data_IF_633080261803
#
_entry.id   IF_633080261803
#
_cell.length_a   1.000
_cell.length_b   1.000
_cell.length_c   1.000
_cell.angle_alpha   90.00
_cell.angle_beta   90.00
_cell.angle_gamma   90.00
#
_symmetry.space_group_name_H-M   'P 1'
#
loop_
_entity.id
_entity.type
_entity.pdbx_description
1 polymer ?
#
# COMPACT_ATOMS: atom_id res chain seq x y z
N UNK A 1 -14.04 -14.90 1.53
CA UNK A 1 -13.42 -15.83 0.41
C UNK A 1 -12.78 -17.46 0.57
N UNK A 2 -13.05 -18.56 0.51
CA UNK A 2 -12.22 -19.22 0.88
C UNK A 2 -11.23 -19.94 0.10
N UNK A 3 -9.98 -20.00 0.01
CA UNK A 3 -8.72 -20.45 -0.66
C UNK A 3 -8.49 -22.05 -1.11
N UNK A 4 -8.67 -21.69 -2.92
CA UNK A 4 -9.29 -23.32 -3.10
C UNK A 4 -8.11 -24.05 -3.78
N UNK A 5 -8.34 -25.03 -4.56
CA UNK A 5 -7.54 -25.59 -5.49
C UNK A 5 -5.92 -25.46 -5.33
N UNK A 6 -5.67 -25.32 -6.41
CA UNK A 6 -4.03 -24.79 -6.48
C UNK A 6 -3.19 -23.70 -5.99
N UNK A 7 -4.40 -22.94 -5.60
CA UNK A 7 -3.70 -21.58 -4.62
C UNK A 7 -3.61 -21.62 -3.41
N UNK A 8 -3.88 -23.05 -2.66
CA UNK A 8 -3.11 -23.61 -1.15
C UNK A 8 -1.86 -23.40 -1.07
N UNK A 9 -1.19 -24.56 -2.31
CA UNK A 9 0.18 -24.50 -2.29
C UNK A 9 0.63 -23.28 -2.15
N UNK A 10 0.08 -22.16 -2.37
CA UNK A 10 0.56 -21.00 -2.65
C UNK A 10 1.26 -19.79 -1.30
N UNK A 11 -0.56 -19.82 -1.11
CA UNK A 11 -0.89 -18.77 -0.31
C UNK A 11 -1.68 -19.84 1.16
N UNK A 12 -1.27 -20.59 1.17
CA UNK A 12 -2.03 -21.35 2.37
C UNK A 12 -3.46 -22.03 2.26
N UNK A 13 -4.00 -22.48 3.25
CA UNK A 13 -5.81 -22.73 3.57
C UNK A 13 -6.07 -21.46 4.41
N UNK A 14 -7.17 -21.57 4.34
CA UNK A 14 -7.75 -20.60 5.16
C UNK A 14 -8.50 -19.43 3.83
N UNK A 15 -9.02 -18.22 4.32
CA UNK A 15 -9.85 -17.65 4.10
C UNK A 15 -9.18 -16.13 3.27
N UNK A 16 -9.64 -15.83 2.10
CA UNK A 16 -9.11 -14.31 1.60
C UNK A 16 -10.06 -13.28 1.36
N UNK A 17 -9.63 -11.95 1.74
CA UNK A 17 -10.70 -10.55 1.39
C UNK A 17 -10.14 -10.14 0.41
N UNK A 18 -10.61 -9.47 -0.27
CA UNK A 18 -10.60 -8.39 -1.67
C UNK A 18 -11.04 -7.19 -0.79
N UNK A 19 -10.01 -6.31 -0.95
CA UNK A 19 -9.75 -5.12 -0.18
C UNK A 19 -10.52 -3.74 -1.04
N UNK A 20 -11.20 -2.81 -0.10
CA UNK A 20 -11.56 -1.74 -1.03
C UNK A 20 -10.19 -1.02 -1.47
N UNK A 21 -10.57 0.09 -2.54
CA UNK A 21 -8.83 1.17 -2.69
C UNK A 21 -9.33 2.01 -1.74
N UNK A 22 -10.28 2.09 -1.01
CA UNK A 22 -10.46 3.42 -0.15
C UNK A 22 -9.80 3.29 1.32
N UNK A 23 -9.75 1.73 1.16
CA UNK A 23 -9.27 1.40 2.72
C UNK A 23 -7.63 1.06 2.63
N UNK A 24 -7.39 0.88 1.59
CA UNK A 24 -6.14 1.05 1.22
C UNK A 24 -5.61 2.00 1.37
N UNK A 25 -6.19 3.19 0.48
CA UNK A 25 -5.96 4.48 0.86
C UNK A 25 -5.34 4.95 2.14
N UNK A 26 -6.91 4.35 2.92
CA UNK A 26 -7.12 5.24 4.66
C UNK A 26 -6.14 4.50 5.08
N UNK A 27 -5.62 3.01 5.16
CA UNK A 27 -4.51 2.40 5.64
C UNK A 27 -3.02 3.02 5.68
N UNK A 28 -2.76 3.62 4.41
CA UNK A 28 -1.17 4.76 3.84
C UNK A 28 -1.72 6.22 4.41
N UNK A 29 -2.91 6.63 4.42
CA UNK A 29 -2.86 8.31 5.20
C UNK A 29 -3.05 8.11 6.96
N UNK A 30 -3.07 6.63 7.34
CA UNK A 30 -2.83 5.73 9.27
C UNK A 30 -1.61 6.50 9.42
N UNK A 31 -0.47 6.35 8.44
CA UNK A 31 0.76 5.94 8.42
C UNK A 31 1.27 7.33 9.29
N UNK A 32 1.98 7.31 10.17
CA UNK A 32 2.52 8.69 11.14
C UNK A 32 3.54 9.32 10.64
N UNK A 33 4.00 11.13 10.45
CA UNK A 33 5.39 10.84 10.22
C UNK A 33 6.25 10.48 10.49
N UNK A 34 7.44 10.07 10.05
CA UNK A 34 8.75 9.24 10.15
C UNK A 34 8.58 8.15 10.85
N UNK A 35 7.21 7.47 9.57
CA UNK A 35 7.58 6.06 9.62
C UNK A 35 7.11 5.48 8.69
N UNK A 36 7.68 4.21 8.48
CA UNK A 36 7.57 3.78 6.99
C UNK A 36 6.66 2.30 7.30
N UNK A 37 5.21 2.08 6.22
CA UNK A 37 4.77 1.09 6.89
C UNK A 37 5.14 0.13 5.31
N UNK A 38 4.84 -1.32 5.43
CA UNK A 38 4.96 -2.18 4.18
C UNK A 38 3.72 -2.54 3.53
N UNK A 39 3.55 -3.04 2.30
CA UNK A 39 2.18 -3.67 1.74
C UNK A 39 1.94 -4.78 2.59
N UNK A 40 2.64 -5.48 3.11
CA UNK A 40 2.84 -6.64 4.15
C UNK A 40 1.92 -6.25 5.21
N UNK A 41 2.43 -5.24 5.84
CA UNK A 41 1.52 -4.53 6.97
C UNK A 41 0.24 -4.24 7.22
N UNK A 42 0.32 -3.34 5.58
CA UNK A 42 -1.16 -3.41 5.87
C UNK A 42 -2.39 -4.69 5.39
N UNK A 43 -1.65 -5.40 4.75
CA UNK A 43 -2.16 -6.69 4.10
C UNK A 43 -2.88 -7.18 5.55
N UNK A 44 -1.46 -7.42 6.51
CA UNK A 44 -2.04 -8.16 7.60
C UNK A 44 -3.00 -7.69 8.88
N UNK A 45 -2.69 -6.28 8.64
CA UNK A 45 -3.66 -5.12 9.72
C UNK A 45 -5.30 -5.56 8.99
N UNK A 46 -5.32 -5.25 7.36
CA UNK A 46 -7.09 -5.19 7.07
C UNK A 46 -7.20 -7.04 7.13
N UNK A 47 -6.50 -8.25 6.73
CA UNK A 47 -6.82 -9.07 6.97
C UNK A 47 -7.57 -9.59 8.42
N UNK A 48 -7.04 -9.00 9.40
CA UNK A 48 -7.06 -9.29 10.93
C UNK A 48 -8.90 -8.75 11.18
N UNK A 49 -9.03 -7.29 10.49
CA UNK A 49 -9.94 -6.27 10.90
C UNK A 49 -11.18 -7.32 10.27
N UNK A 50 -11.23 -7.91 8.90
CA UNK A 50 -11.87 -8.94 8.12
C UNK A 50 -12.04 -10.39 8.42
N UNK A 51 -11.55 -10.17 9.47
CA UNK A 51 -11.20 -11.59 9.93
C UNK A 51 -11.00 -13.16 8.77
N UNK A 52 -10.51 -12.59 8.16
CA UNK A 52 -9.28 -13.42 7.18
C UNK A 52 -8.29 -13.70 7.45
N UNK A 53 -7.62 -14.88 6.97
CA UNK A 53 -6.48 -15.02 6.90
C UNK A 53 -5.51 -14.69 6.00
N UNK A 54 -5.52 -13.98 4.86
CA UNK A 54 -4.63 -12.97 3.94
C UNK A 54 -5.76 -12.26 3.27
N UNK A 55 -5.24 -10.84 2.73
CA UNK A 55 -5.78 -9.84 1.85
C UNK A 55 -5.60 -10.62 0.48
N UNK A 56 -5.90 -10.77 -0.59
CA UNK A 56 -5.60 -10.27 -1.91
C UNK A 56 -4.02 -9.82 -2.33
N UNK A 57 -2.92 -10.17 -2.71
CA UNK A 57 -1.88 -10.00 -2.74
C UNK A 57 -2.10 -8.89 -4.01
N UNK A 58 -2.29 -9.38 -4.83
CA UNK A 58 -2.69 -8.64 -6.53
C UNK A 58 -3.23 -7.55 -6.31
N UNK A 59 -4.85 -7.32 -5.28
CA UNK A 59 -4.95 -5.96 -5.51
C UNK A 59 -4.70 -5.58 -4.25
N UNK A 60 -3.98 -5.91 -3.12
CA UNK A 60 -3.31 -4.60 -2.51
C UNK A 60 -2.18 -3.89 -3.07
N UNK A 61 -1.71 -4.48 -3.87
CA UNK A 61 -0.75 -3.93 -4.67
C UNK A 61 -1.15 -2.86 -5.74
N UNK A 62 -2.50 -2.93 -6.87
CA UNK A 62 -2.85 -2.64 -7.77
C UNK A 62 -3.57 -1.10 -7.04
N UNK A 63 -4.22 -1.42 -5.64
CA UNK A 63 -5.10 -0.57 -4.87
C UNK A 63 -3.99 0.82 -4.69
N UNK A 64 -2.74 0.42 -4.15
CA UNK A 64 -1.63 1.08 -3.77
C UNK A 64 -0.78 1.70 -4.24
N UNK A 65 -0.91 1.24 -5.76
CA UNK A 65 -0.79 2.03 -6.85
C UNK A 65 -1.37 2.98 -7.32
N UNK A 66 -2.73 2.80 -7.56
CA UNK A 66 -3.95 4.02 -7.54
C UNK A 66 -3.89 4.89 -6.63
N UNK A 67 -3.70 4.64 -5.40
CA UNK A 67 -3.87 5.73 -4.60
C UNK A 67 -2.62 6.29 -4.56
N UNK A 68 -1.32 6.05 -5.09
CA UNK A 68 0.09 6.59 -5.36
C UNK A 68 -0.19 7.81 -6.18
N UNK A 69 -1.22 7.05 -7.36
CA UNK A 69 -1.07 8.07 -8.51
C UNK A 69 -2.33 9.34 -8.74
N UNK A 70 -3.26 8.96 -7.91
CA UNK A 70 -4.54 9.34 -6.95
C UNK A 70 -3.63 10.84 -6.26
N UNK A 71 -3.30 10.32 -5.53
CA UNK A 71 -1.96 11.36 -4.71
C UNK A 71 -1.12 12.50 -5.30
N UNK A 72 0.01 11.86 -6.62
CA UNK A 72 0.33 12.66 -7.59
C UNK A 72 -0.38 13.69 -8.26
N UNK A 73 -1.67 13.16 -8.83
CA UNK A 73 -2.69 14.07 -9.30
C UNK A 73 -3.17 15.19 -8.52
N UNK A 74 -3.63 14.64 -6.99
CA UNK A 74 -4.32 15.77 -6.18
C UNK A 74 -3.15 16.89 -6.22
N UNK A 75 -1.75 16.07 -5.54
CA UNK A 75 -0.55 17.22 -5.84
C UNK A 75 -0.68 18.34 -6.93
N UNK A 76 -0.47 17.31 -7.95
CA UNK A 76 -0.57 18.19 -9.18
C UNK A 76 -1.41 19.50 -9.11
N UNK A 77 -2.81 19.19 -8.94
CA UNK A 77 -4.01 20.00 -8.75
C UNK A 77 -3.57 20.93 -7.38
N UNK A 78 -2.85 20.76 -7.05
CA UNK A 78 -2.27 21.93 -5.54
C UNK A 78 -3.27 21.38 -3.98
N UNK A 79 -3.47 20.48 -3.95
CA UNK A 79 -3.96 19.93 -2.86
C UNK A 79 -3.41 19.47 -1.36
N UNK A 80 -3.08 20.05 -0.88
CA UNK A 80 -2.14 20.08 0.10
C UNK A 80 -2.16 18.72 1.16
N UNK A 81 -3.44 18.15 1.34
CA UNK A 81 -4.30 16.48 1.56
C UNK A 81 -4.19 15.76 0.91
N UNK A 82 -2.57 15.30 0.55
CA UNK A 82 -2.37 14.05 -0.58
C UNK A 82 -2.14 12.50 0.44
N UNK A 83 -2.19 11.58 -0.43
CA UNK A 83 -2.03 10.11 0.60
C UNK A 83 -0.28 10.22 0.63
N UNK A 84 0.37 10.22 2.15
CA UNK A 84 1.68 9.72 1.93
C UNK A 84 2.35 8.80 1.44
N UNK A 85 1.94 8.49 0.18
CA UNK A 85 2.51 7.22 -0.53
C UNK A 85 3.82 6.83 -0.29
N UNK A 86 4.51 7.71 -0.43
CA UNK A 86 6.03 7.34 -0.17
C UNK A 86 6.63 7.00 1.48
N UNK A 87 5.71 6.66 2.11
CA UNK A 87 6.00 5.95 3.51
C UNK A 87 5.75 4.42 3.13
N UNK A 88 4.83 3.82 2.05
CA UNK A 88 4.67 2.78 2.06
C UNK A 88 5.26 2.00 0.61
N UNK A 89 5.80 1.01 1.39
CA UNK A 89 7.12 0.04 0.53
C UNK A 89 6.33 -1.50 0.17
N UNK A 90 7.08 -1.69 -0.92
CA UNK A 90 6.67 -2.84 -1.27
C UNK A 90 6.59 -3.92 -0.47
N UNK A 91 8.24 -4.01 0.23
CA UNK A 91 9.14 -4.75 0.78
C UNK A 91 10.30 -4.69 1.42
N UNK A 92 10.25 -5.10 2.83
CA UNK A 92 11.24 -4.82 3.46
C UNK A 92 12.92 -4.73 3.58
N UNK A 93 12.85 -3.69 1.93
CA UNK A 93 14.09 -3.50 1.86
C UNK A 93 14.75 -2.91 0.40
N UNK A 94 13.46 -2.77 -0.89
CA UNK A 94 13.45 -2.11 -2.54
C UNK A 94 12.08 -1.81 -2.33
N UNK A 95 12.20 0.17 -2.82
CA UNK A 95 10.73 0.18 -3.98
C UNK A 95 9.53 0.64 -3.25
N UNK A 96 9.01 2.30 -3.09
CA UNK A 96 7.72 2.68 -2.44
C UNK A 96 6.99 1.91 -3.69
N UNK A 97 5.67 1.71 -3.08
CA UNK A 97 4.45 1.65 -4.02
C UNK A 97 4.12 2.75 -5.03
N UNK A 98 5.01 3.05 -6.26
CA UNK A 98 4.37 3.72 -6.75
C UNK A 98 5.94 4.63 -7.94
N UNK A 99 6.50 3.55 -8.10
CA UNK A 99 8.11 4.05 -9.16
C UNK A 99 7.35 4.87 -10.08
N UNK A 100 6.66 6.07 -10.51
CA UNK A 100 6.67 6.27 -12.03
C UNK A 100 7.85 6.62 -12.79
N UNK A 101 7.41 6.36 -14.06
CA UNK A 101 8.90 6.29 -14.88
C UNK A 101 9.13 7.63 -14.47
N UNK A 102 8.83 8.81 -14.43
CA UNK A 102 8.90 9.89 -13.60
C UNK A 102 10.49 9.72 -12.49
N UNK A 103 11.11 9.61 -12.73
CA UNK A 103 12.24 9.26 -11.35
C UNK A 103 12.53 9.51 -10.04
N UNK A 104 12.98 9.17 -9.55
CA UNK A 104 13.80 8.97 -8.02
C UNK A 104 13.48 10.13 -7.47
N UNK A 105 13.07 11.20 -8.05
CA UNK A 105 13.29 12.83 -7.48
C UNK A 105 12.22 12.99 -6.70
N UNK A 106 11.30 12.61 -6.64
CA UNK A 106 10.28 13.30 -5.29
C UNK A 106 9.99 12.64 -4.24
N UNK A 107 10.54 11.20 -4.48
CA UNK A 107 10.54 10.10 -3.13
C UNK A 107 11.48 10.56 -2.47
N UNK A 108 13.14 10.87 -2.93
CA UNK A 108 14.45 11.25 -1.96
C UNK A 108 13.82 12.74 -1.36
N UNK A 109 12.91 13.64 -1.54
CA UNK A 109 13.18 14.51 -1.17
C UNK A 109 12.01 14.60 -0.21
N UNK A 110 10.51 13.71 -0.51
CA UNK A 110 9.67 14.00 0.59
C UNK A 110 10.20 12.79 1.73
N UNK A 111 10.73 12.10 1.59
CA UNK A 111 11.40 11.16 2.42
C UNK A 111 12.48 12.10 3.42
N UNK A 112 13.62 12.93 2.83
CA UNK A 112 14.54 13.62 2.95
C UNK A 112 14.02 15.09 3.95
N UNK A 113 12.82 15.02 3.55
CA UNK A 113 12.12 16.51 4.64
C UNK A 113 11.26 15.53 5.56
N UNK A 114 11.00 14.31 5.62
CA UNK A 114 10.30 13.86 7.11
C UNK A 114 11.68 12.87 7.95
N UNK A 115 12.87 13.40 7.97
CA UNK A 115 13.76 12.91 8.72
C UNK A 115 13.87 10.32 8.88
N UNK A 116 13.39 9.87 7.44
CA UNK A 116 13.07 8.78 7.06
C UNK A 116 14.31 8.40 5.99
#
# INVERSE_FOLDING_TARGET
MPISGGMIRRWGAGTMVVLAPIEVDAAMRAVPKGRLTTLDQIRARLARQDKATLCCPLTAGIFAWIAAHAAEEASAAGQKRITPWWRTVKSAGAVAVGRVRAGAGPMSQACAGEGV
#
